data_IF_110054945699
#
_entry.id   IF_110054945699
#
_cell.length_a   1.000
_cell.length_b   1.000
_cell.length_c   1.000
_cell.angle_alpha   90.00
_cell.angle_beta   90.00
_cell.angle_gamma   90.00
#
_symmetry.space_group_name_H-M   'P 1'
#
loop_
_entity.id
_entity.type
_entity.pdbx_description
1 polymer ?
#
# COMPACT_ATOMS: atom_id res chain seq x y z
N UNK A 1 17.52 -32.07 -1.26
CA UNK A 1 17.19 -30.93 -2.33
C UNK A 1 18.36 -29.40 -2.26
N UNK A 2 18.34 -29.06 -3.36
CA UNK A 2 19.07 -28.09 -3.41
C UNK A 2 18.15 -26.52 -3.77
N UNK A 3 18.68 -25.55 -3.47
CA UNK A 3 17.99 -24.34 -3.72
C UNK A 3 17.30 -24.27 -5.60
N UNK A 4 15.73 -24.43 -5.46
CA UNK A 4 14.99 -23.96 -6.41
C UNK A 4 14.32 -25.24 -6.65
N UNK A 5 14.16 -26.22 -6.08
CA UNK A 5 13.85 -27.61 -6.34
C UNK A 5 12.71 -27.72 -5.52
N UNK A 6 11.45 -28.07 -6.11
CA UNK A 6 10.17 -27.95 -5.83
C UNK A 6 10.29 -29.51 -4.78
N UNK A 7 9.49 -29.55 -4.13
CA UNK A 7 9.38 -30.22 -2.94
C UNK A 7 7.57 -30.97 -3.17
N UNK A 8 6.86 -29.86 -3.33
CA UNK A 8 5.57 -30.68 -3.76
C UNK A 8 4.77 -29.39 -4.10
N UNK A 9 4.15 -29.63 -5.57
CA UNK A 9 3.05 -28.25 -6.38
C UNK A 9 1.55 -28.34 -5.61
N UNK A 10 1.34 -26.80 -5.74
CA UNK A 10 0.04 -27.16 -5.59
C UNK A 10 -0.92 -27.62 -6.42
N UNK A 11 -1.63 -28.43 -6.05
CA UNK A 11 -2.70 -29.60 -6.63
C UNK A 11 -2.13 -30.88 -6.91
N UNK A 12 -0.82 -31.03 -6.35
CA UNK A 12 -0.48 -32.56 -6.22
C UNK A 12 -1.11 -33.46 -5.52
N UNK A 13 -1.45 -34.61 -6.17
CA UNK A 13 -2.05 -35.63 -4.70
C UNK A 13 -0.86 -36.46 -4.63
N UNK A 14 -0.58 -36.15 -3.05
CA UNK A 14 0.23 -36.54 -2.32
C UNK A 14 -0.12 -37.23 -0.90
N UNK A 15 0.43 -38.67 -1.25
CA UNK A 15 0.00 -39.47 -0.07
C UNK A 15 1.42 -39.49 0.89
N UNK A 16 2.65 -38.73 0.82
CA UNK A 16 3.42 -38.71 1.62
C UNK A 16 3.59 -37.57 2.45
N UNK A 17 4.04 -37.84 3.30
CA UNK A 17 4.21 -36.61 4.54
C UNK A 17 5.87 -36.32 4.48
N UNK A 18 6.39 -34.76 4.62
CA UNK A 18 7.68 -34.96 4.78
C UNK A 18 8.48 -34.29 6.07
N UNK A 19 9.34 -34.88 6.35
CA UNK A 19 9.97 -34.49 7.66
C UNK A 19 11.22 -33.26 7.34
N UNK A 20 11.63 -32.60 7.70
CA UNK A 20 12.19 -31.37 6.92
C UNK A 20 13.66 -31.90 8.79
N UNK A 21 14.36 -32.00 8.27
CA UNK A 21 16.11 -32.17 9.21
C UNK A 21 16.51 -30.18 9.16
N UNK A 22 17.03 -29.94 8.42
CA UNK A 22 17.24 -28.50 7.87
C UNK A 22 17.19 -28.09 6.93
N UNK A 23 17.13 -26.58 6.72
CA UNK A 23 16.79 -26.05 5.57
C UNK A 23 15.31 -24.96 5.99
N UNK A 24 15.44 -24.21 4.44
CA UNK A 24 14.31 -23.58 4.18
C UNK A 24 13.50 -23.65 3.31
N UNK A 25 11.99 -23.79 3.19
CA UNK A 25 11.28 -24.01 2.08
C UNK A 25 10.12 -22.63 2.14
N UNK A 26 10.28 -22.15 0.90
CA UNK A 26 9.47 -21.09 0.33
C UNK A 26 7.78 -21.67 0.53
N UNK A 27 6.67 -21.08 0.97
CA UNK A 27 5.38 -21.70 0.51
C UNK A 27 4.62 -20.68 -0.12
N UNK A 28 4.33 -20.93 -1.39
CA UNK A 28 3.26 -20.09 -2.11
C UNK A 28 2.16 -21.08 -2.48
N UNK A 29 1.13 -20.34 -2.70
CA UNK A 29 -0.22 -20.34 -3.23
C UNK A 29 -0.99 -19.27 -4.97
N UNK A 30 -1.09 -19.77 -5.52
CA UNK A 30 -1.63 -19.33 -6.84
C UNK A 30 -2.73 -18.65 -6.63
N UNK A 31 -3.01 -17.64 -7.08
CA UNK A 31 -3.98 -16.51 -7.16
C UNK A 31 -4.13 -15.41 -8.21
N UNK A 32 -5.32 -15.48 -9.09
CA UNK A 32 -5.02 -14.60 -10.28
C UNK A 32 -3.89 -15.31 -11.14
N UNK A 33 -3.86 -16.00 -11.30
CA UNK A 33 -2.21 -16.87 -12.01
C UNK A 33 -0.80 -16.35 -11.61
N UNK A 34 -1.03 -15.21 -10.39
CA UNK A 34 0.02 -15.29 -9.48
C UNK A 34 0.44 -16.36 -8.66
N UNK A 35 2.09 -16.06 -8.19
CA UNK A 35 2.21 -17.59 -7.22
C UNK A 35 2.55 -16.04 -6.10
N UNK A 36 1.71 -16.23 -5.01
CA UNK A 36 1.51 -15.50 -3.70
C UNK A 36 2.49 -16.15 -2.48
N UNK A 37 3.46 -15.56 -2.33
CA UNK A 37 4.10 -16.28 -0.88
C UNK A 37 3.15 -15.80 0.14
N UNK A 38 3.10 -17.15 0.41
CA UNK A 38 1.81 -17.27 2.42
C UNK A 38 2.79 -16.96 3.45
N UNK A 39 4.24 -17.71 3.31
CA UNK A 39 5.14 -17.78 4.46
C UNK A 39 6.39 -18.91 4.32
N UNK A 40 6.93 -18.93 5.03
CA UNK A 40 8.23 -19.71 4.59
C UNK A 40 8.52 -21.22 5.96
N UNK A 41 8.53 -21.84 6.09
CA UNK A 41 9.14 -22.93 6.77
C UNK A 41 10.34 -23.03 7.29
N UNK A 42 11.13 -22.88 8.26
CA UNK A 42 12.37 -22.81 8.71
C UNK A 42 12.49 -23.49 9.96
N UNK A 43 13.83 -24.57 9.92
CA UNK A 43 14.11 -25.11 10.58
C UNK A 43 13.55 -26.56 10.88
N UNK A 44 13.27 -27.17 12.06
CA UNK A 44 12.92 -28.59 11.83
C UNK A 44 11.36 -29.00 11.92
N UNK A 45 10.72 -29.76 11.22
CA UNK A 45 8.91 -29.78 11.03
C UNK A 45 8.97 -31.00 10.47
N UNK A 46 7.44 -30.69 9.96
CA UNK A 46 6.85 -31.67 8.93
C UNK A 46 5.96 -31.38 7.83
N UNK A 47 5.71 -31.33 6.87
CA UNK A 47 4.87 -30.88 5.53
C UNK A 47 4.44 -31.40 4.78
N UNK A 48 2.98 -31.10 4.52
CA UNK A 48 2.70 -32.40 3.42
C UNK A 48 1.31 -33.04 4.38
N UNK A 49 1.19 -33.04 5.52
CA UNK A 49 0.45 -33.60 6.35
C UNK A 49 -0.95 -33.38 5.97
N UNK A 50 -1.53 -31.88 5.84
CA UNK A 50 -2.86 -31.58 4.97
C UNK A 50 -3.26 -33.16 4.06
N UNK A 51 -2.70 -32.93 2.82
CA UNK A 51 -3.32 -33.62 2.01
C UNK A 51 -3.73 -35.51 2.19
N UNK A 52 -2.60 -35.70 3.08
CA UNK A 52 -2.96 -37.06 3.94
C UNK A 52 -3.87 -36.99 4.74
N UNK A 53 -4.25 -36.13 6.21
CA UNK A 53 -5.05 -36.06 6.89
C UNK A 53 -6.49 -35.56 5.99
N UNK A 54 -6.91 -34.69 5.05
CA UNK A 54 -8.29 -34.12 4.56
C UNK A 54 -8.62 -34.98 2.63
N UNK A 55 -7.46 -36.29 2.14
CA UNK A 55 -7.43 -36.36 1.21
C UNK A 55 -7.68 -35.47 0.16
N UNK A 56 -7.55 -34.62 0.13
CA UNK A 56 -7.45 -33.36 -0.63
C UNK A 56 -5.84 -33.05 -1.20
N UNK A 57 -6.59 -32.05 -2.64
CA UNK A 57 -4.76 -31.95 -3.04
C UNK A 57 -3.98 -31.36 -2.24
N UNK A 58 -2.61 -30.86 -2.60
CA UNK A 58 -1.89 -30.41 -1.94
C UNK A 58 -2.32 -28.74 -2.29
N UNK A 59 -2.65 -27.87 -1.18
CA UNK A 59 -3.21 -26.22 -0.64
C UNK A 59 -2.13 -25.17 -1.65
N UNK A 60 -0.98 -25.42 -1.72
CA UNK A 60 0.05 -24.55 -1.64
C UNK A 60 1.07 -25.73 -2.30
N UNK A 61 1.89 -24.57 -3.15
CA UNK A 61 3.91 -24.60 -3.34
C UNK A 61 4.86 -24.84 -2.25
N UNK A 62 5.76 -25.92 -2.01
CA UNK A 62 6.31 -25.68 -1.46
C UNK A 62 8.01 -25.79 -2.06
N UNK A 63 8.62 -24.74 -2.12
CA UNK A 63 9.79 -24.71 -3.11
C UNK A 63 11.31 -24.43 -2.17
N UNK A 64 12.40 -25.34 -1.95
CA UNK A 64 13.75 -24.93 -1.57
C UNK A 64 14.40 -23.82 -1.78
N UNK A 65 14.58 -23.13 -0.67
CA UNK A 65 14.96 -21.70 -0.42
C UNK A 65 16.89 -21.85 -0.27
N UNK A 66 17.06 -22.92 0.33
CA UNK A 66 18.20 -23.05 1.02
C UNK A 66 18.30 -24.48 0.43
N UNK A 67 19.67 -25.41 0.42
CA UNK A 67 19.85 -26.50 0.53
C UNK A 67 18.81 -27.23 1.95
N UNK A 68 18.01 -28.16 1.54
CA UNK A 68 17.28 -29.09 2.59
C UNK A 68 17.57 -30.63 2.68
N UNK A 69 17.84 -31.17 4.16
CA UNK A 69 17.51 -32.64 4.02
C UNK A 69 16.58 -32.66 4.61
N UNK A 70 16.25 -33.41 3.77
CA UNK A 70 13.87 -33.79 4.05
C UNK A 70 14.18 -35.66 4.03
N UNK A 71 13.33 -36.30 4.95
CA UNK A 71 12.80 -37.62 4.75
C UNK A 71 11.47 -37.72 4.67
N UNK A 72 11.47 -38.51 3.98
CA UNK A 72 10.20 -38.81 3.21
C UNK A 72 9.19 -40.01 4.37
N UNK A 73 8.36 -40.32 4.86
CA UNK A 73 7.33 -40.62 5.49
C UNK A 73 5.80 -41.02 4.82
N UNK A 74 5.63 -42.40 4.67
CA UNK A 74 4.20 -42.87 3.98
C UNK A 74 3.41 -42.57 4.95
N UNK A 75 2.08 -41.99 3.92
CA UNK A 75 1.25 -41.24 4.74
C UNK A 75 0.48 -42.29 5.58
N UNK A 76 0.27 -43.55 5.29
CA UNK A 76 -0.03 -44.17 6.04
C UNK A 76 0.35 -44.49 7.02
N UNK A 77 2.00 -44.35 7.74
CA UNK A 77 2.86 -44.69 8.66
C UNK A 77 2.71 -43.42 9.70
N UNK A 78 2.66 -42.14 9.10
CA UNK A 78 2.11 -41.20 9.26
C UNK A 78 0.70 -40.98 10.26
N UNK A 79 -0.20 -41.67 9.65
CA UNK A 79 -1.43 -41.69 9.75
C UNK A 79 -1.59 -43.23 11.21
N UNK A 80 -0.90 -44.19 11.19
CA UNK A 80 -0.89 -44.77 12.33
C UNK A 80 -0.06 -44.21 13.72
N UNK A 81 1.05 -43.58 13.43
CA UNK A 81 1.46 -42.81 14.49
C UNK A 81 0.56 -41.93 14.85
N UNK A 82 0.18 -41.31 14.04
CA UNK A 82 -1.05 -40.16 14.72
C UNK A 82 -2.34 -41.28 15.52
N UNK A 83 -2.80 -41.86 15.47
CA UNK A 83 -3.82 -42.93 15.96
C UNK A 83 -2.90 -43.74 16.85
N UNK A 84 -1.86 -44.23 17.15
CA UNK A 84 -0.97 -44.71 18.00
C UNK A 84 -0.48 -44.02 19.26
N UNK A 85 0.08 -42.81 18.68
CA UNK A 85 0.64 -41.81 19.61
C UNK A 85 0.40 -40.83 19.99
N UNK A 86 -0.35 -40.29 21.11
CA UNK A 86 -1.64 -39.30 21.24
C UNK A 86 -0.17 -37.98 22.07
N UNK A 87 0.93 -38.46 22.06
CA UNK A 87 1.76 -37.14 22.17
C UNK A 87 2.25 -36.80 20.81
N UNK A 88 2.15 -37.51 19.59
CA UNK A 88 2.35 -37.04 18.05
C UNK A 88 1.00 -36.47 17.70
N UNK A 89 0.01 -36.77 18.01
CA UNK A 89 -1.42 -36.55 17.77
C UNK A 89 -2.13 -34.77 18.43
N UNK A 90 -1.07 -34.67 19.53
CA UNK A 90 -1.19 -33.72 20.21
C UNK A 90 -0.53 -32.38 19.41
N UNK A 91 0.95 -32.89 18.74
CA UNK A 91 2.19 -31.52 17.95
C UNK A 91 1.35 -31.31 17.02
N UNK A 92 0.77 -32.42 16.17
CA UNK A 92 -0.10 -32.41 14.76
C UNK A 92 -0.96 -31.57 15.06
N UNK A 93 -2.16 -31.53 15.81
CA UNK A 93 -3.21 -30.41 16.33
C UNK A 93 -2.72 -29.04 16.07
N UNK A 94 -1.69 -29.11 17.16
CA UNK A 94 -0.89 -27.87 17.64
C UNK A 94 -0.26 -26.79 16.04
N UNK A 95 0.23 -27.75 15.47
CA UNK A 95 0.96 -27.56 13.96
C UNK A 95 -0.30 -27.16 13.30
N UNK A 96 -1.61 -28.05 12.80
CA UNK A 96 -2.38 -27.12 12.31
C UNK A 96 -3.25 -25.95 12.61
N UNK A 97 -3.39 -26.03 14.28
CA UNK A 97 -3.78 -24.54 14.78
C UNK A 97 -2.91 -23.65 14.43
N UNK A 98 -1.50 -23.40 14.13
CA UNK A 98 -0.46 -22.35 13.92
C UNK A 98 -0.65 -22.22 12.37
N UNK A 99 -0.39 -23.35 11.12
CA UNK A 99 -1.08 -23.36 10.28
C UNK A 99 -2.71 -22.13 9.77
N UNK A 100 -3.40 -22.70 10.62
CA UNK A 100 -4.90 -21.63 9.81
C UNK A 100 -4.69 -20.39 10.86
N UNK A 101 -3.90 -19.85 11.96
CA UNK A 101 -3.72 -18.65 11.88
C UNK A 101 -2.37 -17.73 11.32
N UNK A 102 -1.75 -18.70 10.44
CA UNK A 102 -0.86 -18.04 9.84
C UNK A 102 -1.75 -17.55 8.47
N UNK A 103 -2.23 -18.65 7.97
CA UNK A 103 -3.39 -18.35 6.73
C UNK A 103 -4.00 -16.89 7.40
N UNK A 104 -4.98 -16.80 8.52
CA UNK A 104 -5.74 -15.81 8.87
C UNK A 104 -4.83 -14.29 8.99
N UNK A 105 -4.05 -14.70 9.56
CA UNK A 105 -3.17 -13.22 9.91
C UNK A 105 -2.46 -12.18 8.44
N UNK A 106 -2.28 -13.93 7.37
CA UNK A 106 -1.98 -13.70 5.82
C UNK A 106 -3.34 -12.51 5.32
N UNK A 107 -4.32 -13.28 5.62
CA UNK A 107 -5.87 -13.31 4.35
C UNK A 107 -6.04 -11.25 5.24
N UNK A 108 -5.64 -11.60 6.07
CA UNK A 108 -6.14 -9.67 7.08
C UNK A 108 -4.85 -8.92 6.63
N UNK A 109 -3.74 -9.11 6.37
CA UNK A 109 -2.82 -8.43 6.01
C UNK A 109 -2.60 -8.12 4.51
N UNK A 110 -3.79 -9.06 3.48
CA UNK A 110 -4.10 -8.74 2.24
C UNK A 110 -5.08 -7.80 2.34
N UNK A 111 -5.83 -8.34 3.22
CA UNK A 111 -7.18 -6.91 2.94
C UNK A 111 -6.70 -5.86 3.44
N UNK A 112 -5.92 -5.39 4.45
CA UNK A 112 -5.37 -4.26 4.52
C UNK A 112 -4.68 -3.16 3.55
N UNK A 113 -4.10 -4.00 2.98
CA UNK A 113 -3.08 -3.75 2.13
C UNK A 113 -4.26 -3.12 1.10
N UNK A 114 -5.17 -3.80 0.35
CA UNK A 114 -5.74 -3.29 -0.65
C UNK A 114 -6.79 -2.27 -0.44
N UNK A 115 -7.33 -2.16 0.80
CA UNK A 115 -8.19 -0.85 1.01
C UNK A 115 -7.01 0.10 1.36
N UNK A 116 -5.65 0.13 2.22
CA UNK A 116 -4.57 1.56 2.19
C UNK A 116 -4.54 1.57 0.42
N UNK A 117 -4.62 0.24 -0.64
CA UNK A 117 -4.27 1.14 -1.46
C UNK A 117 -5.12 1.73 -2.47
N UNK A 118 -6.26 1.43 -2.29
CA UNK A 118 -8.05 1.97 -2.47
C UNK A 118 -7.87 3.59 -2.14
N UNK A 119 -7.80 3.59 -0.67
CA UNK A 119 -8.05 5.16 -0.46
C UNK A 119 -6.51 6.01 -0.86
N UNK A 120 -5.72 5.46 -0.88
CA UNK A 120 -4.33 5.94 -1.50
C UNK A 120 -4.61 6.63 -2.46
N UNK A 121 -5.09 5.46 -3.38
CA UNK A 121 -5.66 5.63 -5.38
C UNK A 121 -6.58 7.10 -5.31
N UNK A 122 -7.48 7.10 -4.09
CA UNK A 122 -8.14 7.98 -4.21
C UNK A 122 -7.81 9.55 -3.56
N UNK A 123 -6.92 9.31 -2.78
CA UNK A 123 -6.23 10.31 -2.58
C UNK A 123 -5.38 11.30 -2.91
N UNK A 124 -4.92 10.39 -4.06
CA UNK A 124 -3.64 10.77 -4.98
C UNK A 124 -4.77 11.17 -6.36
N UNK A 125 -5.90 11.00 -6.20
CA UNK A 125 -6.17 11.31 -7.04
C UNK A 125 -6.95 12.86 -6.93
N UNK A 126 -7.50 13.25 -5.51
CA UNK A 126 -8.15 14.25 -4.76
C UNK A 126 -6.81 15.40 -4.88
N UNK A 127 -5.59 15.08 -4.76
CA UNK A 127 -4.61 16.23 -4.31
C UNK A 127 -4.31 16.23 -6.09
N UNK A 128 -4.21 15.71 -6.79
CA UNK A 128 -3.98 15.94 -8.33
C UNK A 128 -5.22 16.76 -9.25
N UNK A 129 -6.35 16.98 -8.87
CA UNK A 129 -7.30 17.77 -8.95
C UNK A 129 -6.66 19.52 -8.35
N UNK A 130 -6.72 19.35 -7.05
CA UNK A 130 -6.27 20.64 -7.00
C UNK A 130 -4.47 21.83 -7.40
N UNK A 131 -3.81 20.46 -7.52
CA UNK A 131 -2.73 20.56 -8.10
C UNK A 131 -2.97 20.69 -9.62
N UNK A 132 -3.78 20.28 -10.32
CA UNK A 132 -3.99 21.16 -11.93
C UNK A 132 -4.69 21.84 -12.11
N UNK A 133 -5.79 22.44 -10.88
CA UNK A 133 -6.38 23.43 -11.15
C UNK A 133 -5.27 24.83 -10.83
N UNK A 134 -4.47 25.05 -10.10
CA UNK A 134 -3.18 25.70 -9.34
C UNK A 134 -2.30 25.72 -10.78
N UNK A 135 -1.83 24.69 -11.39
CA UNK A 135 -1.37 24.54 -12.24
C UNK A 135 -1.99 25.62 -13.68
N UNK A 136 -3.06 25.06 -13.79
CA UNK A 136 -3.92 25.92 -14.82
C UNK A 136 -3.98 27.13 -14.30
N UNK A 137 -4.47 27.48 -13.14
CA UNK A 137 -4.26 28.87 -12.92
C UNK A 137 -3.26 29.96 -12.91
N UNK A 138 -1.70 29.50 -12.75
CA UNK A 138 -0.64 29.73 -12.98
C UNK A 138 -0.45 29.67 -14.72
N UNK A 139 -1.02 29.11 -15.56
CA UNK A 139 -0.50 28.65 -16.42
C UNK A 139 -1.38 30.15 -17.45
N UNK A 140 -2.84 30.65 -17.25
CA UNK A 140 -3.03 31.64 -17.34
C UNK A 140 -2.93 33.06 -17.23
N UNK A 141 -1.84 32.89 -16.43
CA UNK A 141 -1.51 34.21 -15.69
C UNK A 141 -0.18 34.97 -16.72
N UNK A 142 0.18 33.74 -17.10
CA UNK A 142 1.26 34.00 -18.07
C UNK A 142 1.29 34.98 -19.54
N UNK A 143 -0.31 34.56 -20.41
CA UNK A 143 -0.32 35.14 -21.24
C UNK A 143 -1.25 36.65 -21.03
N UNK A 144 -1.94 36.60 -19.75
CA UNK A 144 -2.28 37.70 -19.29
C UNK A 144 -1.03 38.79 -19.08
N UNK A 145 -0.43 38.45 -18.17
CA UNK A 145 1.21 39.34 -17.66
C UNK A 145 1.38 39.99 -19.43
N UNK A 146 1.65 39.39 -20.13
CA UNK A 146 1.89 39.54 -21.43
C UNK A 146 0.80 40.47 -22.52
N UNK A 147 -0.34 40.76 -22.15
CA UNK A 147 -1.12 41.27 -22.96
C UNK A 147 -1.01 42.21 -22.06
N UNK A 148 -0.87 42.39 -20.70
CA UNK A 148 -0.66 43.73 -19.98
C UNK A 148 0.73 44.97 -20.78
N UNK A 149 1.88 43.96 -20.93
CA UNK A 149 3.09 44.88 -21.24
C UNK A 149 2.76 45.11 -22.68
N UNK A 150 1.62 44.47 -23.54
CA UNK A 150 1.64 44.93 -24.60
C UNK A 150 0.65 46.16 -24.78
N UNK A 151 -0.38 46.08 -24.05
CA UNK A 151 -1.23 46.99 -23.87
C UNK A 151 -0.29 48.54 -23.48
N UNK A 152 0.39 48.27 -22.39
CA UNK A 152 1.20 49.47 -21.63
C UNK A 152 2.19 49.87 -22.81
N UNK A 153 2.58 48.98 -23.75
CA UNK A 153 3.79 49.51 -24.96
C UNK A 153 2.59 50.17 -25.86
N UNK A 154 1.55 49.85 -26.08
CA UNK A 154 0.25 50.58 -27.14
C UNK A 154 -0.02 51.80 -26.44
N UNK A 155 -0.58 51.93 -25.15
CA UNK A 155 -1.04 53.29 -24.29
C UNK A 155 0.47 53.56 -23.14
N UNK A 156 1.23 54.18 -24.24
CA UNK A 156 2.25 54.98 -23.11
C UNK A 156 2.01 56.19 -22.21
N UNK A 157 2.86 56.33 -20.95
CA UNK A 157 2.00 57.05 -19.91
C UNK A 157 1.07 58.12 -20.31
N UNK A 158 -0.19 58.45 -20.38
CA UNK A 158 -1.09 59.56 -19.44
C UNK A 158 -0.59 60.43 -18.75
N UNK A 159 0.33 61.39 -19.27
CA UNK A 159 0.96 62.24 -18.73
C UNK A 159 -0.13 63.32 -18.05
N UNK A 160 -0.56 63.81 -16.47
CA UNK A 160 -1.50 64.52 -16.04
C UNK A 160 -1.85 65.71 -16.59
N UNK A 161 -2.77 66.34 -16.63
CA UNK A 161 -2.84 67.41 -17.16
C UNK A 161 -2.23 68.96 -16.95
N UNK A 162 -1.19 69.19 -16.87
CA UNK A 162 -0.78 70.06 -16.43
C UNK A 162 -1.59 72.04 -15.86
N UNK A 163 -1.90 71.99 -14.61
CA UNK A 163 -2.39 72.80 -14.48
C UNK A 163 -1.77 74.23 -14.49
N UNK A 164 -2.67 75.77 -15.30
CA UNK A 164 -1.33 76.63 -15.42
C UNK A 164 -1.54 77.39 -14.20
N UNK A 165 -0.32 77.77 -13.42
CA UNK A 165 0.49 78.49 -12.17
C UNK A 165 0.10 80.07 -12.90
N UNK A 166 -1.06 81.20 -12.56
CA UNK A 166 -0.18 81.84 -11.65
C UNK A 166 -1.99 83.26 -10.95
N UNK A 167 -1.67 83.72 -10.07
CA UNK A 167 -1.88 84.23 -9.27
C UNK A 167 -3.48 84.79 -8.65
N UNK A 168 -2.67 85.23 -7.35
CA UNK A 168 -3.46 86.39 -6.57
C UNK A 168 -4.51 85.64 -5.48
N UNK A 169 -4.64 85.87 -4.41
CA UNK A 169 -5.45 86.94 -3.92
C UNK A 169 -6.01 86.08 -2.13
N UNK A 170 -5.58 86.47 -0.97
CA UNK A 170 -6.61 86.71 -0.24
C UNK A 170 -7.42 86.08 0.64
N UNK A 171 -6.80 85.51 2.27
CA UNK A 171 -7.21 85.59 3.40
C UNK A 171 -8.88 84.98 3.94
N UNK A 172 -8.51 84.54 4.90
CA UNK A 172 -9.89 84.07 5.65
C UNK A 172 -11.03 82.96 5.27
N UNK A 173 -11.48 82.49 6.47
CA UNK A 173 -10.80 82.30 8.52
C UNK A 173 -12.22 81.12 8.22
N UNK A 174 -11.75 80.47 9.49
CA UNK A 174 -12.89 79.44 10.66
C UNK A 174 -13.31 78.74 10.69
N UNK A 175 -13.54 78.05 11.44
CA UNK A 175 -14.80 77.01 12.40
C UNK A 175 -14.77 75.66 12.14
N UNK A 176 -14.47 74.69 12.85
CA UNK A 176 -14.80 73.46 13.53
C UNK A 176 -16.40 73.79 14.37
N UNK A 177 -16.91 72.59 15.18
CA UNK A 177 -16.41 70.89 14.60
C UNK A 177 -17.69 70.21 14.58
N UNK A 178 -17.91 68.93 14.25
CA UNK A 178 -19.25 68.07 15.09
C UNK A 178 -18.61 67.09 15.08
N UNK A 179 -17.97 65.84 15.66
CA UNK A 179 -17.93 65.19 16.87
C UNK A 179 -18.64 63.67 16.50
N UNK A 180 -17.80 62.61 16.87
CA UNK A 180 -18.71 61.17 18.00
C UNK A 180 -19.16 60.48 17.20
N UNK A 181 -18.46 59.21 17.24
CA UNK A 181 -19.13 58.01 17.73
C UNK A 181 -18.59 57.22 16.87
N UNK A 182 -17.16 56.42 17.74
CA UNK A 182 -17.56 55.39 19.03
C UNK A 182 -17.54 53.79 18.39
N UNK A 183 -16.36 53.14 19.03
CA UNK A 183 -15.82 52.30 19.02
C UNK A 183 -16.44 51.17 19.84
N UNK A 184 -16.18 49.82 19.27
CA UNK A 184 -15.89 48.36 20.20
C UNK A 184 -17.11 47.53 19.86
N UNK A 185 -16.49 46.23 19.96
CA UNK A 185 -17.11 44.50 20.14
C UNK A 185 -17.56 44.02 19.18
#
# INVERSE_FOLDING_TARGET
MAPGDYLVKEGDLTTTVYVIASGRLAITRQSEGVAMPIGQHEGAGFVGEIPVLTDEPAPVTLQAVSTCEIHAIAGVDFLTLLHECRDFERQVFRLMQKRVRGLESFLRGRETMAALGTLSAGLAHELNNPAAALVRSLSELVPAIRQLENMNLTYGPTSPPQKPQSGSGCATSATTPFSRAGPMR
#
